data_IF_762753321834
#
_entry.id   IF_762753321834
#
_cell.length_a   1.000
_cell.length_b   1.000
_cell.length_c   1.000
_cell.angle_alpha   90.00
_cell.angle_beta   90.00
_cell.angle_gamma   90.00
#
_symmetry.space_group_name_H-M   'P 1'
#
loop_
_entity.id
_entity.type
_entity.pdbx_description
1 polymer ?
#
# COMPACT_ATOMS: atom_id res chain seq x y z
N UNK A 1 32.54 -39.85 2.23
CA UNK A 1 33.27 -38.63 3.71
C UNK A 1 33.14 -37.75 3.63
N UNK A 2 32.02 -37.11 3.55
CA UNK A 2 31.70 -35.57 3.50
C UNK A 2 30.47 -35.14 4.71
N UNK A 3 31.13 -34.29 5.59
CA UNK A 3 30.84 -33.83 6.54
C UNK A 3 29.53 -33.10 6.74
N UNK A 4 27.98 -33.60 6.97
CA UNK A 4 26.97 -32.79 7.48
C UNK A 4 27.24 -31.74 8.36
N UNK A 5 27.04 -30.93 8.01
CA UNK A 5 26.94 -29.38 8.53
C UNK A 5 26.03 -29.33 9.09
N UNK A 6 25.81 -29.42 10.58
CA UNK A 6 24.93 -28.73 11.62
C UNK A 6 24.15 -27.25 11.03
N UNK A 7 23.30 -27.67 10.74
CA UNK A 7 22.17 -25.83 10.85
C UNK A 7 21.74 -25.84 11.64
N UNK A 8 21.38 -24.76 12.50
CA UNK A 8 20.82 -24.49 13.76
C UNK A 8 19.42 -23.80 13.30
N UNK A 9 18.64 -25.14 13.68
CA UNK A 9 17.25 -24.87 14.04
C UNK A 9 16.15 -24.74 15.12
N UNK A 10 17.09 -23.01 15.17
CA UNK A 10 16.43 -22.18 15.91
C UNK A 10 16.06 -20.64 15.45
N UNK A 11 15.15 -20.80 14.43
CA UNK A 11 14.29 -19.39 14.41
C UNK A 11 12.84 -19.56 15.19
N UNK A 12 13.11 -18.54 15.98
CA UNK A 12 12.01 -18.40 16.62
C UNK A 12 10.78 -17.69 16.06
N UNK A 13 10.10 -18.97 15.66
CA UNK A 13 8.87 -18.95 14.53
C UNK A 13 7.16 -18.40 15.17
N UNK A 14 7.62 -18.98 16.65
CA UNK A 14 6.29 -19.08 17.18
C UNK A 14 5.41 -17.61 17.82
N UNK A 15 5.91 -16.70 18.41
CA UNK A 15 5.79 -15.43 19.16
C UNK A 15 4.87 -14.67 17.82
N UNK A 16 5.33 -14.73 16.94
CA UNK A 16 4.40 -13.96 15.75
C UNK A 16 3.19 -14.56 15.32
N UNK A 17 3.36 -15.94 15.23
CA UNK A 17 2.27 -16.67 14.43
C UNK A 17 1.19 -17.00 15.95
N UNK A 18 1.07 -16.53 16.93
CA UNK A 18 0.07 -16.69 18.07
C UNK A 18 -0.52 -15.52 18.11
N UNK A 19 0.30 -14.27 18.21
CA UNK A 19 -0.49 -12.80 17.82
C UNK A 19 -0.68 -12.63 16.53
N UNK A 20 -1.11 -13.52 15.77
CA UNK A 20 -1.71 -12.80 14.36
C UNK A 20 -2.72 -14.05 14.46
N UNK A 21 -2.59 -15.37 14.90
CA UNK A 21 -3.94 -16.07 14.87
C UNK A 21 -4.70 -15.88 15.82
N UNK A 22 -4.24 -14.97 17.01
CA UNK A 22 -5.48 -14.10 17.73
C UNK A 22 -5.85 -13.34 17.53
N UNK A 23 -5.76 -12.62 16.41
CA UNK A 23 -6.15 -11.16 15.85
C UNK A 23 -7.02 -11.94 14.82
N UNK A 24 -6.86 -12.80 13.71
CA UNK A 24 -7.85 -13.72 13.11
C UNK A 24 -9.29 -14.06 14.08
N UNK A 25 -9.06 -14.83 15.23
CA UNK A 25 -10.21 -15.20 15.87
C UNK A 25 -11.18 -14.23 16.40
N UNK A 26 -10.43 -12.86 16.77
CA UNK A 26 -10.88 -11.64 17.10
C UNK A 26 -12.03 -11.31 16.12
N UNK A 27 -11.10 -11.12 14.63
CA UNK A 27 -11.99 -10.35 13.31
C UNK A 27 -13.32 -11.78 13.09
N UNK A 28 -12.90 -12.90 13.28
CA UNK A 28 -13.80 -14.21 13.27
C UNK A 28 -15.07 -13.89 14.17
N UNK A 29 -14.86 -13.37 15.31
CA UNK A 29 -15.82 -12.93 16.25
C UNK A 29 -16.76 -12.00 15.48
N UNK A 30 -15.75 -11.20 15.30
CA UNK A 30 -16.24 -9.70 15.09
C UNK A 30 -17.30 -10.08 13.39
N UNK A 31 -16.85 -10.74 12.70
CA UNK A 31 -17.53 -11.41 11.74
C UNK A 31 -19.42 -11.55 12.06
N UNK A 32 -18.90 -12.79 13.09
CA UNK A 32 -20.67 -13.53 13.75
C UNK A 32 -21.06 -12.41 14.02
N UNK A 33 -20.08 -11.52 15.11
CA UNK A 33 -21.49 -10.61 15.58
C UNK A 33 -21.93 -9.42 14.21
N UNK A 34 -21.30 -9.40 13.36
CA UNK A 34 -22.02 -8.46 12.18
C UNK A 34 -22.82 -9.20 11.78
N UNK A 35 -22.88 -10.22 11.41
CA UNK A 35 -23.42 -11.55 10.82
C UNK A 35 -25.24 -11.61 11.42
N UNK A 36 -24.92 -11.63 12.72
CA UNK A 36 -25.87 -11.45 14.06
C UNK A 36 -26.40 -10.46 13.95
N UNK A 37 -25.93 -9.05 13.51
CA UNK A 37 -26.68 -7.91 13.78
C UNK A 37 -26.63 -7.12 11.83
N UNK A 38 -26.86 -8.32 11.08
CA UNK A 38 -27.03 -8.51 9.27
C UNK A 38 -28.87 -8.00 9.11
N UNK A 39 -29.68 -7.59 9.55
CA UNK A 39 -30.78 -6.26 9.48
C UNK A 39 -31.08 -5.46 9.57
N UNK A 40 -29.90 -4.96 9.80
CA UNK A 40 -30.54 -3.04 9.89
C UNK A 40 -29.26 -2.34 10.23
N UNK A 41 -27.91 -2.43 9.45
CA UNK A 41 -26.78 -1.73 9.23
C UNK A 41 -27.13 -0.90 8.10
N UNK A 42 -27.00 0.08 7.96
CA UNK A 42 -27.33 1.16 6.25
C UNK A 42 -25.58 1.07 6.10
N UNK A 43 -25.65 1.36 4.93
CA UNK A 43 -24.09 1.50 4.82
C UNK A 43 -23.09 2.76 5.13
N UNK A 44 -23.72 3.45 5.22
CA UNK A 44 -23.19 4.84 5.94
C UNK A 44 -22.30 4.48 7.75
N UNK A 45 -22.73 3.55 8.02
CA UNK A 45 -22.65 3.15 9.46
C UNK A 45 -21.19 1.75 9.55
N UNK A 46 -20.93 1.44 8.69
CA UNK A 46 -19.64 0.49 7.89
C UNK A 46 -18.67 1.29 7.81
N UNK A 47 -18.66 2.33 6.51
CA UNK A 47 -17.03 3.56 7.07
C UNK A 47 -16.97 3.67 8.04
N UNK A 48 -18.06 4.00 9.22
CA UNK A 48 -17.54 4.78 10.61
C UNK A 48 -16.78 3.65 11.36
N UNK A 49 -17.56 2.38 11.10
CA UNK A 49 -17.05 1.07 12.28
C UNK A 49 -15.29 1.02 11.58
N UNK A 50 -15.42 0.99 10.61
CA UNK A 50 -13.86 0.93 9.82
C UNK A 50 -13.17 1.49 10.24
N UNK A 51 -13.39 2.62 9.76
CA UNK A 51 -12.46 4.28 10.52
C UNK A 51 -12.06 3.88 11.73
N UNK A 52 -13.03 3.92 12.63
CA UNK A 52 -12.80 3.72 14.69
C UNK A 52 -11.91 2.58 14.89
N UNK A 53 -12.10 1.68 13.92
CA UNK A 53 -11.01 0.34 14.56
C UNK A 53 -9.72 0.68 13.53
N UNK A 54 -9.46 1.40 12.90
CA UNK A 54 -8.23 1.67 12.01
C UNK A 54 -7.55 2.91 12.73
N UNK A 55 -8.41 3.91 13.56
CA UNK A 55 -7.62 5.23 14.31
C UNK A 55 -7.27 4.46 15.35
N UNK A 56 -7.66 3.40 16.32
CA UNK A 56 -7.33 2.38 17.45
C UNK A 56 -6.21 2.20 17.42
N UNK A 57 -5.76 1.75 15.93
CA UNK A 57 -4.53 1.10 15.73
C UNK A 57 -3.29 1.73 15.92
N UNK A 58 -3.15 3.07 15.92
CA UNK A 58 -1.94 3.56 15.13
C UNK A 58 -1.22 4.59 16.40
N UNK A 59 -2.04 4.32 17.74
CA UNK A 59 -1.62 4.85 19.03
C UNK A 59 -0.47 4.14 19.28
N UNK A 60 0.07 3.09 19.64
CA UNK A 60 1.52 2.52 20.05
C UNK A 60 2.29 2.44 19.57
N UNK A 61 3.27 3.80 18.99
CA UNK A 61 4.27 3.15 18.32
C UNK A 61 5.22 4.44 19.38
N UNK A 62 5.56 4.44 21.33
CA UNK A 62 6.40 5.24 21.57
C UNK A 62 7.24 4.27 22.40
N UNK A 63 8.54 4.91 22.59
CA UNK A 63 10.01 4.42 23.20
C UNK A 63 10.71 3.12 22.05
N UNK A 64 12.05 2.93 21.57
CA UNK A 64 12.92 3.70 22.90
C UNK A 64 14.14 4.40 22.40
N UNK A 65 14.85 5.83 22.66
CA UNK A 65 16.00 6.21 22.12
C UNK A 65 16.95 5.75 23.44
N UNK A 66 18.41 4.59 22.91
CA UNK A 66 19.43 5.23 23.19
C UNK A 66 20.60 5.00 22.33
N UNK A 67 21.70 5.48 22.43
CA UNK A 67 23.05 5.11 22.27
C UNK A 67 23.69 4.47 20.90
N UNK A 68 24.64 4.59 20.10
CA UNK A 68 25.62 5.25 20.77
C UNK A 68 27.16 5.82 19.15
N UNK A 69 28.00 6.85 19.62
CA UNK A 69 28.61 7.44 18.73
C UNK A 69 29.94 6.98 18.42
N UNK A 70 30.30 6.07 17.62
CA UNK A 70 31.03 5.98 17.45
C UNK A 70 31.42 6.11 15.96
N UNK A 71 32.79 6.95 16.46
CA UNK A 71 33.37 7.92 15.05
C UNK A 71 34.78 7.24 14.96
N UNK A 72 34.24 6.79 13.09
CA UNK A 72 35.37 6.17 12.43
C UNK A 72 35.46 6.89 11.01
N UNK A 73 36.55 7.17 10.88
CA UNK A 73 37.01 8.30 9.50
C UNK A 73 37.51 6.62 8.22
N UNK A 74 36.88 6.45 7.58
CA UNK A 74 37.48 5.83 6.18
C UNK A 74 37.29 6.01 4.91
N UNK A 75 38.02 6.46 4.64
CA UNK A 75 38.32 6.18 2.51
C UNK A 75 37.14 5.85 1.78
N UNK A 76 36.84 7.30 0.79
CA UNK A 76 36.50 7.02 -0.72
C UNK A 76 35.97 5.49 -0.82
N UNK A 77 34.80 5.58 -1.55
CA UNK A 77 34.49 5.08 -2.37
C UNK A 77 33.44 5.63 -3.44
N UNK A 78 33.62 6.67 -4.25
CA UNK A 78 32.90 7.56 -5.07
C UNK A 78 32.77 6.10 -6.18
N UNK A 79 31.78 5.53 -6.04
CA UNK A 79 30.90 4.38 -7.07
C UNK A 79 29.75 4.53 -6.69
N UNK A 80 29.01 5.29 -6.60
CA UNK A 80 27.93 5.28 -6.84
C UNK A 80 26.60 6.06 -7.61
N UNK A 81 26.93 6.85 -7.91
CA UNK A 81 26.50 8.36 -8.22
C UNK A 81 25.04 8.00 -9.87
N UNK A 82 24.70 6.82 -10.02
CA UNK A 82 23.96 6.37 -11.31
C UNK A 82 22.41 6.19 -10.85
N UNK A 83 22.67 5.49 -9.93
CA UNK A 83 21.23 4.82 -9.08
C UNK A 83 20.54 5.19 -8.59
N UNK A 84 20.88 6.57 -7.69
CA UNK A 84 20.13 7.61 -7.48
C UNK A 84 19.29 8.86 -8.17
N UNK A 85 19.64 8.78 -9.31
CA UNK A 85 19.06 9.95 -10.18
C UNK A 85 18.05 9.08 -11.13
N UNK A 86 18.16 7.84 -10.89
CA UNK A 86 17.17 7.19 -11.83
C UNK A 86 15.82 6.91 -10.74
N UNK A 87 16.33 6.11 -9.31
CA UNK A 87 14.81 6.40 -8.35
C UNK A 87 14.10 7.70 -8.89
N UNK A 88 14.93 8.78 -8.12
CA UNK A 88 14.31 9.81 -8.10
C UNK A 88 13.35 10.50 -9.13
N UNK A 89 14.32 10.02 -10.34
CA UNK A 89 13.63 10.26 -11.75
C UNK A 89 11.94 9.37 -11.97
N UNK A 90 11.99 8.23 -11.41
CA UNK A 90 11.28 7.10 -11.51
C UNK A 90 9.87 8.16 -11.02
N UNK A 91 10.63 8.25 -9.56
CA UNK A 91 9.20 8.93 -8.62
C UNK A 91 8.96 10.43 -8.76
N UNK A 92 9.71 11.02 -9.52
CA UNK A 92 9.46 12.52 -10.47
C UNK A 92 8.12 12.08 -11.07
N UNK A 93 8.30 10.89 -11.92
CA UNK A 93 7.17 10.49 -13.43
C UNK A 93 5.91 10.15 -12.40
N UNK A 94 6.17 9.13 -11.88
CA UNK A 94 5.16 8.64 -11.11
C UNK A 94 4.21 9.92 -10.42
N UNK A 95 4.76 10.77 -9.48
CA UNK A 95 4.31 11.47 -9.38
C UNK A 95 3.51 12.27 -10.03
N UNK A 96 4.28 12.89 -11.11
CA UNK A 96 3.32 13.65 -12.19
C UNK A 96 2.45 13.11 -13.04
N UNK A 97 2.62 11.64 -12.97
CA UNK A 97 1.25 10.84 -13.95
C UNK A 97 0.10 10.95 -13.15
N UNK A 98 0.39 10.33 -11.58
CA UNK A 98 -0.28 10.28 -10.74
C UNK A 98 -1.28 11.26 -10.35
N UNK A 99 -0.51 12.86 -10.04
CA UNK A 99 -1.19 13.58 -9.79
C UNK A 99 -1.61 14.28 -11.25
N UNK A 100 -1.38 14.01 -12.38
CA UNK A 100 -1.73 14.74 -13.83
C UNK A 100 -1.77 15.96 -13.80
N UNK A 101 -0.81 16.60 -12.99
CA UNK A 101 -1.09 18.19 -12.07
C UNK A 101 0.11 18.45 -12.46
N UNK A 102 -0.09 19.83 -12.60
CA UNK A 102 1.50 21.05 -13.01
C UNK A 102 2.47 20.91 -12.23
N UNK A 103 3.81 20.88 -12.17
CA UNK A 103 4.69 20.47 -10.40
C UNK A 103 4.18 21.15 -9.41
N UNK A 104 4.06 20.53 -8.19
CA UNK A 104 3.66 21.42 -7.06
C UNK A 104 4.36 22.67 -7.05
N UNK A 105 5.35 23.17 -7.84
CA UNK A 105 6.11 24.42 -8.07
C UNK A 105 4.94 25.30 -8.72
N UNK A 106 4.33 25.05 -9.44
CA UNK A 106 3.26 26.04 -9.84
C UNK A 106 2.26 26.59 -8.70
N UNK A 107 1.40 25.05 -7.84
CA UNK A 107 0.75 25.54 -6.45
C UNK A 107 0.37 26.09 -5.88
N UNK A 108 1.94 26.76 -5.59
CA UNK A 108 1.72 27.71 -4.90
C UNK A 108 1.45 29.25 -5.48
N UNK A 109 1.82 29.19 -6.44
CA UNK A 109 1.43 30.44 -7.81
C UNK A 109 -0.20 30.32 -7.76
N UNK A 110 -0.83 29.44 -7.90
CA UNK A 110 -2.16 29.55 -8.41
C UNK A 110 -3.50 30.34 -7.10
N UNK A 111 -3.40 31.26 -7.14
CA UNK A 111 -4.64 32.19 -6.79
C UNK A 111 -5.77 31.97 -6.86
N UNK A 112 -6.94 31.74 -5.77
CA UNK A 112 -8.28 31.85 -6.43
C UNK A 112 -8.86 30.69 -6.80
N UNK A 113 -9.59 31.06 -8.23
CA UNK A 113 -10.75 29.95 -8.77
C UNK A 113 -9.59 28.84 -9.39
N UNK A 114 -7.88 29.03 -9.70
CA UNK A 114 -7.76 27.73 -10.33
C UNK A 114 -7.12 26.81 -9.03
N UNK A 115 -6.92 27.54 -7.94
CA UNK A 115 -6.44 26.30 -6.79
C UNK A 115 -8.02 25.83 -6.29
N UNK A 116 -9.16 26.35 -6.34
CA UNK A 116 -10.18 25.40 -5.95
C UNK A 116 -10.58 24.43 -6.64
N UNK A 117 -10.34 25.00 -8.63
CA UNK A 117 -10.34 23.77 -9.32
C UNK A 117 -9.52 22.59 -9.22
N UNK A 118 -7.97 22.59 -8.92
CA UNK A 118 -7.39 21.48 -8.79
C UNK A 118 -7.53 21.22 -7.50
N UNK A 119 -8.01 21.58 -6.33
CA UNK A 119 -8.22 21.22 -5.24
C UNK A 119 -9.42 19.92 -5.35
N UNK A 120 -10.77 20.58 -6.12
CA UNK A 120 -11.75 19.35 -6.70
C UNK A 120 -11.46 18.28 -7.43
N UNK A 121 -10.42 18.63 -8.32
CA UNK A 121 -10.06 17.41 -9.29
C UNK A 121 -9.41 16.78 -8.28
N UNK A 122 -7.97 17.16 -7.64
CA UNK A 122 -7.12 16.17 -6.61
C UNK A 122 -8.24 15.09 -5.76
N UNK A 123 -9.35 15.96 -4.73
CA UNK A 123 -10.88 15.52 -4.27
C UNK A 123 -11.29 14.26 -5.26
N UNK A 124 -11.09 14.47 -6.04
CA UNK A 124 -11.82 13.80 -6.94
C UNK A 124 -11.53 12.39 -7.23
N UNK A 125 -10.19 12.31 -7.48
CA UNK A 125 -9.39 11.67 -7.71
C UNK A 125 -8.91 10.87 -6.92
N UNK A 126 -8.90 11.56 -5.28
CA UNK A 126 -8.57 10.79 -4.18
C UNK A 126 -9.56 9.94 -3.95
N UNK A 127 -11.04 10.21 -4.13
CA UNK A 127 -12.27 9.58 -3.75
C UNK A 127 -12.13 8.07 -4.64
N UNK A 128 -12.27 7.94 -5.32
CA UNK A 128 -11.73 7.59 -6.51
C UNK A 128 -11.04 6.02 -6.51
N UNK A 129 -9.94 6.89 -5.88
CA UNK A 129 -8.58 5.84 -5.54
C UNK A 129 -9.27 5.19 -3.99
N UNK A 130 -9.81 5.66 -3.11
CA UNK A 130 -9.99 5.38 -2.15
C UNK A 130 -11.68 4.27 -2.02
N UNK A 131 -12.28 4.54 -3.13
CA UNK A 131 -13.11 3.24 -3.41
C UNK A 131 -12.48 1.87 -4.07
N UNK A 132 -11.97 2.66 -5.21
CA UNK A 132 -10.85 1.03 -5.51
C UNK A 132 -9.91 0.52 -4.22
N UNK A 133 -9.36 1.32 -3.30
CA UNK A 133 -8.46 0.63 -2.59
C UNK A 133 -9.37 0.12 -1.21
N UNK A 134 -10.94 0.24 -0.96
CA UNK A 134 -12.16 -0.18 -0.30
C UNK A 134 -12.29 -1.55 -0.68
N UNK A 135 -12.42 -1.59 -1.70
CA UNK A 135 -13.08 -2.82 -2.85
C UNK A 135 -12.28 -3.93 -2.75
N UNK A 136 -10.82 -3.29 -2.79
CA UNK A 136 -9.58 -4.23 -2.64
C UNK A 136 -9.35 -4.55 -1.29
N UNK A 137 -9.90 -4.19 -0.13
CA UNK A 137 -10.05 -3.83 1.15
C UNK A 137 -10.94 -5.71 0.70
N UNK A 138 -12.14 -5.12 0.72
CA UNK A 138 -13.01 -6.49 0.90
C UNK A 138 -12.99 -7.20 0.34
N UNK A 139 -11.87 -7.22 -1.46
CA UNK A 139 -11.76 -8.80 -2.17
C UNK A 139 -10.62 -9.60 -1.49
N UNK A 140 -9.98 -8.35 -0.57
CA UNK A 140 -8.51 -9.53 0.23
C UNK A 140 -9.07 -10.43 1.44
N UNK A 141 -10.13 -9.46 1.88
CA UNK A 141 -11.01 -10.10 3.49
C UNK A 141 -11.65 -11.28 2.86
N UNK A 142 -12.60 -11.03 2.12
CA UNK A 142 -13.33 -11.87 1.67
C UNK A 142 -12.65 -13.39 1.04
N UNK A 143 -11.55 -13.18 0.77
CA UNK A 143 -11.04 -14.25 0.09
C UNK A 143 -9.58 -14.85 1.06
N UNK A 144 -9.23 -14.51 2.39
CA UNK A 144 -8.94 -14.27 3.32
C UNK A 144 -10.21 -15.46 4.54
N UNK A 145 -11.15 -14.76 4.07
CA UNK A 145 -12.10 -15.40 4.90
C UNK A 145 -12.77 -16.42 4.55
N UNK A 146 -12.40 -16.83 3.19
CA UNK A 146 -13.27 -17.83 2.03
C UNK A 146 -12.53 -19.59 2.30
N UNK A 147 -13.35 -20.29 2.25
CA UNK A 147 -12.28 -21.38 1.90
C UNK A 147 -11.85 -21.54 0.59
N UNK A 148 -10.37 -22.20 -0.04
CA UNK A 148 -9.74 -22.32 -1.23
C UNK A 148 -10.54 -22.49 -1.79
N UNK A 149 -10.45 -21.90 -2.92
CA UNK A 149 -11.70 -22.01 -3.77
C UNK A 149 -11.70 -23.31 -4.81
N UNK A 150 -10.25 -23.48 -4.86
CA UNK A 150 -9.54 -24.32 -6.24
C UNK A 150 -8.39 -25.28 -6.04
N UNK A 151 -8.59 -26.17 -6.54
CA UNK A 151 -7.82 -27.62 -6.52
C UNK A 151 -6.47 -27.03 -7.37
N UNK A 152 -6.28 -26.20 -8.18
CA UNK A 152 -5.24 -25.80 -8.66
C UNK A 152 -4.39 -25.18 -8.31
N UNK A 153 -4.26 -24.69 -7.40
CA UNK A 153 -3.68 -23.36 -6.63
C UNK A 153 -3.35 -24.05 -5.05
N UNK A 154 -1.65 -24.15 -4.90
CA UNK A 154 -1.59 -24.82 -3.56
C UNK A 154 -1.72 -23.79 -2.67
N UNK A 155 -3.07 -23.51 -2.69
CA UNK A 155 -3.14 -21.98 -1.72
C UNK A 155 -2.94 -22.41 0.06
N UNK A 156 -3.15 -24.15 0.57
CA UNK A 156 -2.50 -24.83 1.83
C UNK A 156 -1.24 -24.44 1.93
N UNK A 157 -0.63 -23.25 1.49
CA UNK A 157 1.02 -23.23 1.99
C UNK A 157 1.06 -21.84 2.79
N UNK A 158 1.42 -21.73 3.77
CA UNK A 158 1.75 -20.08 4.49
C UNK A 158 1.84 -19.20 3.56
N UNK A 159 2.79 -19.23 2.64
CA UNK A 159 3.54 -18.19 2.21
C UNK A 159 2.35 -17.81 1.49
N UNK A 160 1.92 -17.56 0.15
CA UNK A 160 0.72 -17.14 -0.38
C UNK A 160 -0.12 -16.54 0.80
N UNK A 161 -0.62 -16.98 1.69
CA UNK A 161 -1.51 -16.01 2.93
C UNK A 161 -0.93 -14.64 3.15
N UNK A 162 0.52 -14.94 3.57
CA UNK A 162 1.26 -14.12 4.28
C UNK A 162 1.61 -12.66 3.30
N UNK A 163 1.26 -13.14 2.20
CA UNK A 163 1.56 -11.92 1.15
C UNK A 163 0.29 -11.17 1.08
N UNK A 164 -0.91 -12.20 0.59
CA UNK A 164 -2.39 -11.33 0.74
C UNK A 164 -2.28 -10.72 1.95
N UNK A 165 -1.83 -11.76 3.33
CA UNK A 165 -1.89 -10.50 4.92
C UNK A 165 -1.25 -8.98 4.50
N UNK A 166 0.15 -9.15 4.15
CA UNK A 166 0.50 -7.69 3.57
C UNK A 166 -0.23 -6.85 2.61
N UNK A 167 -0.72 -7.64 1.28
CA UNK A 167 -1.58 -6.97 1.00
C UNK A 167 -3.20 -5.97 0.65
N UNK A 168 -3.28 -6.76 2.00
CA UNK A 168 -4.97 -6.25 2.89
C UNK A 168 -4.20 -5.30 3.89
N UNK A 169 -3.02 -5.28 4.61
CA UNK A 169 -2.75 -4.00 5.50
C UNK A 169 -2.38 -3.01 5.03
N UNK A 170 -1.76 -2.87 3.43
CA UNK A 170 -1.06 -2.45 2.71
C UNK A 170 -2.19 -1.52 2.09
N UNK A 171 -2.94 -2.03 1.50
CA UNK A 171 -4.65 -1.77 1.44
C UNK A 171 -5.43 -0.32 2.39
N UNK A 172 -5.55 -1.84 3.43
CA UNK A 172 -6.08 -0.59 4.63
C UNK A 172 -5.40 0.50 4.81
N UNK A 173 -3.80 0.46 4.86
CA UNK A 173 -2.95 2.17 5.46
C UNK A 173 -3.21 2.92 3.97
N UNK A 174 -3.24 2.36 2.81
CA UNK A 174 -3.64 3.42 1.56
C UNK A 174 -5.07 4.15 1.79
N UNK A 175 -5.73 3.12 2.26
CA UNK A 175 -7.32 3.65 1.90
C UNK A 175 -7.46 4.98 3.28
N UNK A 176 -7.07 3.87 4.50
CA UNK A 176 -6.99 5.26 5.57
C UNK A 176 -5.70 6.68 5.09
N UNK A 177 -5.06 6.89 4.51
CA UNK A 177 -4.10 7.86 4.40
C UNK A 177 -5.37 8.40 2.56
N UNK A 178 -5.68 7.88 1.80
CA UNK A 178 -6.52 8.53 0.93
C UNK A 178 -7.49 9.08 1.97
N UNK A 179 -8.60 8.58 3.11
CA UNK A 179 -9.40 9.11 3.66
C UNK A 179 -8.92 10.33 4.10
N UNK A 180 -7.52 10.46 5.30
CA UNK A 180 -7.29 11.58 6.14
C UNK A 180 -6.85 12.81 5.03
N UNK A 181 -6.37 12.28 4.07
CA UNK A 181 -6.02 13.33 2.79
C UNK A 181 -7.47 13.80 2.28
N UNK A 182 -8.10 13.35 1.98
CA UNK A 182 -9.97 13.70 1.67
C UNK A 182 -10.24 14.85 3.23
N UNK A 183 -10.06 14.76 3.99
CA UNK A 183 -10.46 15.65 5.28
C UNK A 183 -9.60 16.30 5.71
N UNK A 184 -8.15 16.26 5.31
CA UNK A 184 -7.42 17.49 5.27
C UNK A 184 -7.32 18.41 4.08
N UNK A 185 -7.72 18.16 2.69
CA UNK A 185 -8.05 18.67 1.54
C UNK A 185 -9.34 19.70 1.91
N UNK A 186 -10.38 18.80 2.67
CA UNK A 186 -11.54 19.67 3.36
C UNK A 186 -11.77 20.87 4.29
N UNK A 187 -10.70 21.11 4.94
CA UNK A 187 -10.16 22.03 5.86
C UNK A 187 -9.39 22.90 5.57
N UNK A 188 -8.29 22.72 4.64
CA UNK A 188 -7.88 23.51 3.78
C UNK A 188 -7.97 24.74 3.30
N UNK A 189 -7.71 25.99 3.58
CA UNK A 189 -8.18 26.95 3.00
C UNK A 189 -6.98 27.76 2.06
N UNK A 190 -7.21 28.87 1.32
CA UNK A 190 -6.48 29.37 0.79
C UNK A 190 -5.31 30.26 1.29
N UNK A 191 -5.62 30.54 2.59
CA UNK A 191 -5.42 31.81 3.39
C UNK A 191 -3.83 30.28 4.55
N UNK A 192 -4.31 29.35 4.14
CA UNK A 192 -3.80 28.31 4.94
C UNK A 192 -2.21 27.76 3.95
N UNK A 193 -2.30 27.84 2.73
CA UNK A 193 -1.70 27.44 1.79
C UNK A 193 -0.43 28.56 1.77
N UNK A 194 -0.68 29.75 1.81
CA UNK A 194 0.06 30.83 2.13
C UNK A 194 0.91 30.95 3.09
N UNK A 195 0.76 30.14 4.46
CA UNK A 195 1.35 30.42 5.70
C UNK A 195 2.37 28.98 5.81
N UNK A 196 1.67 28.49 4.49
CA UNK A 196 2.54 27.16 4.34
C UNK A 196 4.29 27.45 3.43
N UNK A 197 4.81 28.27 3.63
CA UNK A 197 6.10 28.90 2.96
C UNK A 197 7.32 28.37 3.58
N UNK A 198 6.94 27.18 4.48
CA UNK A 198 8.03 26.20 5.00
C UNK A 198 7.88 24.89 3.93
N UNK A 199 9.60 24.13 3.25
CA UNK A 199 9.84 23.38 2.77
C UNK A 199 9.23 21.93 2.98
N UNK A 200 9.38 21.84 4.44
CA UNK A 200 8.59 20.61 5.23
C UNK A 200 7.24 20.31 5.01
N UNK A 201 6.35 21.45 5.56
CA UNK A 201 5.04 21.63 5.43
C UNK A 201 4.39 20.51 3.74
N UNK A 202 4.87 21.42 3.11
CA UNK A 202 5.09 21.18 1.50
C UNK A 202 5.20 20.00 1.25
N UNK A 203 6.03 19.30 1.67
CA UNK A 203 7.23 17.83 1.56
C UNK A 203 6.31 16.97 2.44
N UNK A 204 5.37 17.09 3.38
CA UNK A 204 4.21 16.56 4.39
C UNK A 204 3.06 16.14 3.56
N UNK A 205 2.87 17.43 2.31
CA UNK A 205 1.23 17.28 1.83
C UNK A 205 2.07 16.58 0.61
N UNK A 206 2.92 16.34 -0.08
CA UNK A 206 3.31 15.61 -1.27
C UNK A 206 3.50 14.28 -0.54
N UNK A 207 4.22 14.30 0.31
CA UNK A 207 4.09 12.74 0.81
C UNK A 207 2.88 12.50 0.75
N UNK A 208 1.69 12.61 2.11
CA UNK A 208 0.46 12.65 1.96
C UNK A 208 -0.17 12.12 0.90
N UNK A 209 -0.31 12.51 -0.59
CA UNK A 209 -0.77 12.54 -1.35
C UNK A 209 -0.16 11.61 -2.07
N UNK A 210 1.62 11.34 -2.38
CA UNK A 210 1.96 10.12 -3.13
C UNK A 210 2.28 8.56 -2.12
N UNK A 211 1.94 8.69 -0.68
CA UNK A 211 1.54 7.94 -0.01
C UNK A 211 0.48 6.34 -0.22
N UNK A 212 -0.60 7.16 -0.71
CA UNK A 212 -2.01 6.34 -0.80
C UNK A 212 -1.32 5.07 -2.20
N UNK A 213 -1.16 6.30 -3.24
CA UNK A 213 -0.62 4.92 -4.32
C UNK A 213 0.61 3.99 -4.42
N UNK A 214 1.33 4.61 -3.36
CA UNK A 214 2.60 3.85 -3.05
C UNK A 214 2.21 2.50 -2.29
N UNK A 215 1.24 2.86 -1.29
CA UNK A 215 0.80 1.81 -0.97
C UNK A 215 -0.13 0.46 -1.68
N UNK A 216 -1.32 1.11 -1.97
CA UNK A 216 -2.38 0.57 -3.09
C UNK A 216 -1.22 -0.64 -4.12
N UNK A 217 0.32 0.31 -5.11
CA UNK A 217 1.07 -0.55 -5.92
C UNK A 217 1.80 -1.47 -5.03
N UNK A 218 2.12 -1.29 -3.77
CA UNK A 218 2.54 -2.49 -3.37
C UNK A 218 1.84 -3.77 -2.82
N UNK A 219 0.64 -2.99 -2.70
CA UNK A 219 -0.30 -4.29 -2.61
C UNK A 219 -0.88 -4.74 -3.30
N UNK A 220 -0.84 -4.65 -4.69
CA UNK A 220 -0.87 -5.07 -5.65
C UNK A 220 0.11 -6.37 -6.10
N UNK A 221 1.08 -5.40 -5.78
CA UNK A 221 2.76 -6.33 -6.03
C UNK A 221 3.00 -7.64 -4.99
N UNK A 222 2.27 -7.35 -3.84
CA UNK A 222 2.15 -8.11 -2.72
C UNK A 222 1.42 -9.39 -3.50
N UNK A 223 -0.07 -9.07 -4.10
CA UNK A 223 -1.38 -10.18 -4.31
C UNK A 223 -0.41 -10.71 -5.81
N UNK A 224 0.04 -10.06 -6.86
CA UNK A 224 0.68 -10.79 -7.78
C UNK A 224 1.66 -11.98 -7.49
N UNK A 225 2.62 -11.59 -6.40
CA UNK A 225 3.85 -12.42 -5.99
C UNK A 225 2.45 -13.58 -5.08
N UNK A 226 2.20 -13.66 -4.13
CA UNK A 226 0.94 -14.30 -3.58
C UNK A 226 0.41 -15.58 -4.59
N UNK A 227 -0.13 -14.55 -5.60
CA UNK A 227 -0.68 -16.04 -6.70
C UNK A 227 0.53 -16.28 -7.51
N UNK A 228 1.44 -16.19 -8.05
CA UNK A 228 2.76 -16.41 -8.62
C UNK A 228 2.94 -17.47 -7.86
N UNK A 229 3.40 -17.83 -6.41
CA UNK A 229 3.68 -18.21 -5.31
C UNK A 229 2.67 -19.27 -5.29
N UNK A 230 1.96 -19.38 -5.05
CA UNK A 230 0.19 -20.12 -5.32
C UNK A 230 0.09 -21.55 -6.20
N UNK A 231 0.59 -20.55 -7.52
CA UNK A 231 0.14 -21.41 -8.30
C UNK A 231 1.72 -22.10 -9.07
N UNK A 232 2.57 -21.61 -8.90
CA UNK A 232 4.36 -22.29 -8.47
C UNK A 232 4.03 -23.48 -7.85
N UNK A 233 3.46 -23.63 -6.81
CA UNK A 233 3.50 -25.12 -5.63
C UNK A 233 2.22 -25.42 -6.41
N UNK A 234 1.58 -25.21 -7.29
CA UNK A 234 0.73 -26.29 -7.55
C UNK A 234 0.93 -27.46 -8.44
N UNK A 235 0.80 -28.43 -9.00
CA UNK A 235 1.21 -29.53 -9.63
C UNK A 235 0.60 -29.19 -11.06
N UNK A 236 -0.30 -28.49 -11.50
CA UNK A 236 -0.34 -28.34 -13.08
C UNK A 236 0.38 -27.30 -13.62
N UNK A 237 0.65 -27.76 -14.55
CA UNK A 237 2.17 -26.87 -15.67
C UNK A 237 1.55 -26.11 -16.54
N UNK A 238 0.75 -26.50 -17.23
CA UNK A 238 0.07 -25.49 -18.13
C UNK A 238 -0.76 -24.05 -17.37
N UNK A 239 -1.19 -24.14 -16.00
CA UNK A 239 -1.75 -23.36 -15.02
C UNK A 239 -0.07 -22.14 -15.04
N UNK A 240 0.87 -22.82 -14.64
CA UNK A 240 2.07 -22.07 -14.84
C UNK A 240 2.09 -21.01 -16.13
N UNK A 241 2.09 -21.94 -17.05
CA UNK A 241 2.52 -20.94 -18.09
C UNK A 241 1.36 -19.71 -18.81
N UNK A 242 0.42 -20.05 -18.94
CA UNK A 242 -0.98 -19.14 -18.65
C UNK A 242 -0.65 -17.74 -17.62
N UNK A 243 -0.42 -18.35 -16.38
CA UNK A 243 -0.01 -17.28 -15.49
C UNK A 243 1.23 -16.55 -14.92
N UNK A 244 2.68 -16.97 -15.78
CA UNK A 244 3.33 -16.19 -16.21
C UNK A 244 3.39 -15.03 -17.44
N UNK A 245 2.51 -15.67 -18.52
CA UNK A 245 2.17 -15.08 -19.61
C UNK A 245 1.35 -13.84 -19.49
N UNK A 246 0.09 -13.92 -18.60
CA UNK A 246 -0.93 -13.05 -18.18
C UNK A 246 -0.35 -11.67 -17.31
N UNK A 247 0.76 -11.97 -16.41
CA UNK A 247 1.40 -11.40 -15.51
C UNK A 247 2.54 -10.76 -16.56
N UNK A 248 3.22 -11.51 -17.70
CA UNK A 248 4.23 -10.48 -18.43
C UNK A 248 3.46 -9.39 -18.86
N UNK A 249 2.14 -10.09 -19.96
CA UNK A 249 1.57 -8.93 -20.81
C UNK A 249 1.00 -7.82 -19.58
N UNK A 250 0.42 -8.00 -17.89
CA UNK A 250 0.26 -6.96 -17.22
C UNK A 250 1.40 -5.99 -17.08
N UNK A 251 2.70 -6.71 -16.40
CA UNK A 251 3.75 -6.09 -16.73
C UNK A 251 4.14 -4.98 -18.22
N UNK A 252 4.04 -5.32 -18.86
CA UNK A 252 4.50 -5.21 -20.38
C UNK A 252 3.01 -3.45 -20.52
N UNK A 253 1.86 -3.89 -20.27
CA UNK A 253 0.92 -3.21 -20.67
C UNK A 253 1.25 -2.23 -19.40
N UNK A 254 1.63 -2.10 -17.82
CA UNK A 254 2.08 -1.15 -17.23
C UNK A 254 3.20 -0.27 -17.46
N UNK A 255 3.98 -0.90 -17.59
CA UNK A 255 5.31 0.19 -18.60
C UNK A 255 5.15 0.81 -19.58
N UNK A 256 4.04 -0.05 -20.65
CA UNK A 256 3.71 0.70 -22.07
C UNK A 256 2.87 2.01 -21.61
N UNK A 257 1.88 2.15 -20.46
CA UNK A 257 1.33 3.14 -19.91
C UNK A 257 1.76 4.24 -19.13
N UNK A 258 2.86 3.62 -18.54
CA UNK A 258 4.31 4.92 -18.10
C UNK A 258 4.99 5.24 -18.85
N UNK A 259 5.03 4.73 -19.80
CA UNK A 259 6.21 5.44 -20.85
C UNK A 259 5.31 6.23 -22.27
N UNK A 260 3.85 5.82 -22.09
CA UNK A 260 3.19 6.38 -23.48
C UNK A 260 2.62 7.59 -22.55
N UNK A 261 1.87 7.49 -21.27
CA UNK A 261 0.98 8.61 -20.34
C UNK A 261 2.24 10.08 -20.35
N UNK A 262 3.33 10.07 -20.64
CA UNK A 262 4.35 11.24 -20.02
C UNK A 262 4.61 12.13 -21.46
N UNK A 263 4.46 11.02 -22.46
CA UNK A 263 5.06 11.39 -24.07
C UNK A 263 2.83 12.08 -24.24
N UNK A 264 2.43 12.10 -23.88
CA UNK A 264 0.95 12.07 -23.98
C UNK A 264 0.42 14.15 -23.74
N UNK A 265 1.38 14.28 -22.20
CA UNK A 265 0.70 15.63 -21.83
C UNK A 265 1.54 16.43 -22.25
#
# INVERSE_FOLDING_TARGET
MFANDDVPDHFDKNIADDTFLAHLDKMRKLRERLAALGQCVKNDDFAAIILSSLLECTTDSDQDKDKDKGKGKGKDKDKGKGKDNIWVSLWKSVSLLLLGAPSLGEIGKLKGKKFTELRDKLMERTKNLTVVSALAVSTTISFLTAPPPVTYAAWDNKVPYLFIGGACGSTIISTACGLGLIMYLGVITEDSIERIEGNFERSIAVALLVMPTVFLFVGEACGCIAWLVAVWYGNILWMKIVVTAVLFVCVVLVVILFLFFPNLC
#
